data_IF_893319064835
#
_entry.id   IF_893319064835
#
_cell.length_a   1.000
_cell.length_b   1.000
_cell.length_c   1.000
_cell.angle_alpha   90.00
_cell.angle_beta   90.00
_cell.angle_gamma   90.00
#
_symmetry.space_group_name_H-M   'P 1'
#
loop_
_entity.id
_entity.type
_entity.pdbx_description
1 polymer ?
#
# COMPACT_ATOMS: atom_id res chain seq x y z
N UNK A 1 14.01 -10.40 16.21
CA UNK A 1 14.74 -9.66 16.98
C UNK A 1 13.89 -8.83 17.95
N UNK A 2 14.23 -8.39 19.43
CA UNK A 2 13.39 -8.22 19.88
C UNK A 2 13.93 -6.27 20.27
N UNK A 3 13.12 -5.39 20.68
CA UNK A 3 13.28 -4.40 21.14
C UNK A 3 14.97 -4.17 21.78
N UNK A 4 15.39 -4.74 22.38
CA UNK A 4 17.02 -4.64 23.02
C UNK A 4 17.51 -4.86 22.33
N UNK A 5 17.56 -6.10 21.95
CA UNK A 5 18.66 -6.37 20.47
C UNK A 5 18.64 -5.26 19.51
N UNK A 6 17.29 -4.82 18.88
CA UNK A 6 17.52 -3.89 18.27
C UNK A 6 18.17 -2.38 18.69
N UNK A 7 18.12 -2.17 19.57
CA UNK A 7 18.35 -1.17 20.08
C UNK A 7 20.33 -0.95 20.39
N UNK A 8 20.52 -2.32 20.97
CA UNK A 8 21.68 -2.73 20.85
C UNK A 8 22.50 -2.27 19.77
N UNK A 9 22.25 -2.77 18.27
CA UNK A 9 22.51 -2.95 17.26
C UNK A 9 22.56 -1.75 16.68
N UNK A 10 21.24 -1.02 16.74
CA UNK A 10 20.79 0.09 15.74
C UNK A 10 20.96 1.69 16.77
N UNK A 11 20.98 1.31 17.77
CA UNK A 11 20.12 2.58 18.67
C UNK A 11 21.41 3.55 18.59
N UNK A 12 22.47 3.72 18.34
CA UNK A 12 23.34 4.82 17.98
C UNK A 12 22.92 5.45 17.16
N UNK A 13 22.06 5.49 15.90
CA UNK A 13 21.56 5.99 15.05
C UNK A 13 20.92 7.23 15.64
N UNK A 14 20.44 6.71 16.66
CA UNK A 14 19.03 7.88 17.22
C UNK A 14 19.95 9.28 17.57
N UNK A 15 20.87 8.85 18.23
CA UNK A 15 21.82 9.57 18.94
C UNK A 15 22.23 11.18 18.11
N UNK A 16 22.01 10.98 16.43
CA UNK A 16 22.47 11.80 15.73
C UNK A 16 21.23 12.73 15.24
N UNK A 17 21.12 14.07 14.71
CA UNK A 17 20.33 14.79 14.33
C UNK A 17 19.79 13.72 12.99
N UNK A 18 18.21 13.74 12.62
CA UNK A 18 17.27 13.31 11.76
C UNK A 18 17.86 11.36 12.02
N UNK A 19 18.51 11.05 13.38
CA UNK A 19 18.16 9.83 13.74
C UNK A 19 17.48 8.62 13.75
N UNK A 20 16.38 8.96 14.56
CA UNK A 20 15.19 8.50 14.94
C UNK A 20 14.14 8.54 13.10
N UNK A 21 14.27 9.33 12.48
CA UNK A 21 13.73 9.08 11.14
C UNK A 21 14.43 8.03 10.41
N UNK A 22 15.39 7.85 10.38
CA UNK A 22 16.28 6.69 9.64
C UNK A 22 16.10 5.30 10.38
N UNK A 23 16.09 5.31 11.73
CA UNK A 23 15.56 4.16 12.58
C UNK A 23 14.22 3.52 11.15
N UNK A 24 13.22 4.27 11.36
CA UNK A 24 11.94 3.83 11.10
C UNK A 24 12.21 3.59 9.36
N UNK A 25 13.10 4.18 8.63
CA UNK A 25 13.20 3.95 7.20
C UNK A 25 13.91 2.49 7.27
N UNK A 26 14.85 1.85 8.58
CA UNK A 26 15.83 0.90 8.70
C UNK A 26 14.73 -0.29 9.32
N UNK A 27 14.02 -0.04 10.07
CA UNK A 27 12.59 -0.84 10.37
C UNK A 27 11.85 -1.34 8.81
N UNK A 28 11.35 -0.40 7.89
CA UNK A 28 10.71 -1.22 7.31
C UNK A 28 11.57 -1.67 6.07
N UNK A 29 12.99 -1.29 6.00
CA UNK A 29 13.92 -2.24 5.25
C UNK A 29 14.09 -3.56 5.64
N UNK A 30 14.46 -3.80 6.92
CA UNK A 30 14.31 -5.27 7.89
C UNK A 30 13.08 -5.88 7.01
N UNK A 31 12.01 -4.98 7.27
CA UNK A 31 10.97 -5.77 7.08
C UNK A 31 10.57 -6.27 5.84
N UNK A 32 10.66 -5.60 5.04
CA UNK A 32 10.77 -6.00 3.55
C UNK A 32 11.27 -7.01 2.55
N UNK A 33 12.80 -7.27 3.93
CA UNK A 33 14.04 -8.00 3.55
C UNK A 33 14.36 -9.49 4.39
N UNK A 34 12.49 -9.54 5.29
CA UNK A 34 12.94 -10.82 6.00
C UNK A 34 13.65 -11.14 7.13
N UNK A 35 13.98 -9.92 7.55
CA UNK A 35 15.02 -9.89 8.42
C UNK A 35 14.41 -9.30 9.90
N UNK A 36 13.56 -8.70 9.79
CA UNK A 36 12.78 -8.47 11.02
C UNK A 36 12.36 -9.46 12.13
N UNK A 37 12.07 -10.32 11.73
CA UNK A 37 11.39 -11.78 12.75
C UNK A 37 12.26 -12.72 12.21
N UNK A 38 12.15 -13.70 12.88
CA UNK A 38 13.04 -15.07 12.62
C UNK A 38 11.52 -15.72 11.84
N UNK A 39 12.18 -16.68 11.10
CA UNK A 39 12.23 -17.86 10.24
C UNK A 39 11.19 -18.59 10.85
N UNK A 40 10.35 -19.37 10.12
CA UNK A 40 9.32 -20.22 10.84
C UNK A 40 9.18 -21.49 9.66
N UNK A 41 9.54 -22.38 9.96
CA UNK A 41 9.11 -23.60 9.14
C UNK A 41 7.75 -23.73 8.95
N UNK A 42 7.17 -23.51 9.54
CA UNK A 42 5.40 -24.17 9.85
C UNK A 42 4.84 -22.95 9.00
N UNK A 43 5.37 -21.98 8.30
CA UNK A 43 4.53 -21.28 7.91
C UNK A 43 4.35 -21.31 6.63
N UNK A 44 4.72 -22.00 6.55
CA UNK A 44 4.40 -22.65 4.43
C UNK A 44 5.10 -21.95 3.54
N UNK A 45 4.84 -21.84 2.66
CA UNK A 45 5.51 -21.47 1.12
C UNK A 45 4.81 -20.38 0.33
N UNK A 46 5.05 -19.11 0.60
CA UNK A 46 4.39 -17.85 0.36
C UNK A 46 3.69 -17.90 -1.51
N UNK A 47 4.17 -18.96 -2.03
CA UNK A 47 3.73 -19.35 -3.37
C UNK A 47 2.32 -20.46 -3.16
N UNK A 48 2.02 -20.67 -2.32
CA UNK A 48 0.37 -20.78 -2.04
C UNK A 48 0.03 -19.72 -1.94
N UNK A 49 0.00 -18.50 -0.89
CA UNK A 49 -0.44 -17.55 -0.66
C UNK A 49 -1.12 -16.98 -1.94
N UNK A 50 0.23 -16.88 -2.86
CA UNK A 50 0.16 -16.20 -3.72
C UNK A 50 -0.98 -17.13 -4.87
N UNK A 51 -0.96 -18.06 -5.20
CA UNK A 51 -1.98 -18.75 -5.78
C UNK A 51 -3.66 -18.52 -5.07
N UNK A 52 -3.69 -18.57 -3.67
CA UNK A 52 -5.15 -18.79 -3.38
C UNK A 52 -5.47 -17.05 -3.67
N UNK A 53 -4.55 -16.14 -3.47
CA UNK A 53 -4.59 -14.47 -3.48
C UNK A 53 -5.37 -14.39 -5.28
N UNK A 54 -4.56 -15.26 -6.32
CA UNK A 54 -4.78 -14.76 -7.87
C UNK A 54 -6.49 -15.92 -8.07
N UNK A 55 -7.12 -16.55 -7.23
CA UNK A 55 -7.82 -17.28 -7.40
C UNK A 55 -9.34 -16.36 -7.13
N UNK A 56 -8.55 -15.76 -5.72
CA UNK A 56 -9.86 -14.79 -4.96
C UNK A 56 -9.81 -13.63 -5.72
N UNK A 57 -8.71 -13.37 -6.28
CA UNK A 57 -8.86 -11.63 -7.62
C UNK A 57 -9.69 -11.95 -8.92
N UNK A 58 -10.02 -13.99 -9.24
CA UNK A 58 -10.63 -13.89 -10.58
C UNK A 58 -11.95 -14.28 -9.62
N UNK A 59 -12.56 -14.38 -8.90
CA UNK A 59 -13.75 -14.87 -8.17
C UNK A 59 -14.72 -13.14 -7.91
N UNK A 60 -13.88 -12.23 -7.58
CA UNK A 60 -14.18 -10.84 -7.17
C UNK A 60 -15.17 -10.18 -8.54
N UNK A 61 -16.62 -10.29 -7.94
CA UNK A 61 -17.54 -9.73 -8.68
C UNK A 61 -17.51 -7.92 -8.58
N UNK A 62 -16.24 -7.09 -9.09
CA UNK A 62 -16.54 -5.36 -8.85
C UNK A 62 -17.40 -5.00 -9.96
N UNK A 63 -17.81 -3.16 -9.49
CA UNK A 63 -18.46 -2.68 -10.16
C UNK A 63 -17.73 -1.98 -11.42
N UNK A 64 -17.55 -1.94 -12.56
CA UNK A 64 -16.86 -1.28 -13.35
C UNK A 64 -15.08 -2.27 -13.42
N UNK A 65 -14.58 -3.12 -12.55
CA UNK A 65 -13.49 -4.09 -13.01
C UNK A 65 -13.65 -4.60 -14.37
N UNK A 66 -12.62 -4.92 -14.83
CA UNK A 66 -12.42 -5.46 -16.53
C UNK A 66 -12.73 -6.82 -16.05
N UNK A 67 -13.62 -7.69 -16.62
CA UNK A 67 -14.05 -8.92 -16.98
C UNK A 67 -13.29 -9.89 -17.18
N UNK A 68 -11.86 -9.65 -17.33
CA UNK A 68 -10.64 -10.29 -17.51
C UNK A 68 -10.50 -11.56 -16.54
N UNK A 69 -10.12 -12.77 -16.68
CA UNK A 69 -9.14 -13.98 -15.59
C UNK A 69 -7.94 -12.58 -15.57
N UNK A 70 -8.06 -12.83 -13.72
CA UNK A 70 -6.72 -12.09 -12.99
C UNK A 70 -5.44 -12.90 -13.84
N UNK A 71 -4.69 -12.04 -14.55
CA UNK A 71 -3.36 -12.79 -15.21
C UNK A 71 -2.17 -12.20 -14.40
N UNK A 72 -2.00 -13.44 -13.70
CA UNK A 72 -0.66 -12.40 -13.02
C UNK A 72 0.28 -12.39 -13.54
N UNK A 73 1.09 -10.93 -13.21
CA UNK A 73 2.37 -10.24 -13.80
C UNK A 73 3.28 -10.99 -13.19
N UNK A 74 4.45 -11.54 -14.37
CA UNK A 74 5.44 -12.35 -13.74
C UNK A 74 6.80 -11.41 -13.42
N UNK A 75 7.44 -11.10 -12.25
CA UNK A 75 8.21 -10.68 -11.76
C UNK A 75 9.48 -11.11 -12.45
N UNK A 76 10.12 -10.22 -13.10
CA UNK A 76 11.36 -10.80 -14.08
C UNK A 76 12.85 -10.42 -12.68
N UNK A 77 14.09 -11.11 -12.80
CA UNK A 77 14.93 -10.99 -11.99
C UNK A 77 15.67 -9.87 -11.73
N UNK A 78 15.77 -9.06 -12.87
CA UNK A 78 16.38 -7.68 -12.77
C UNK A 78 15.69 -7.06 -12.46
N UNK A 79 14.44 -6.91 -11.67
CA UNK A 79 13.58 -5.89 -11.00
C UNK A 79 13.78 -6.36 -9.32
N UNK A 80 14.60 -7.39 -9.13
CA UNK A 80 14.08 -7.72 -8.36
C UNK A 80 15.60 -7.08 -7.03
N UNK A 81 15.11 -5.63 -6.28
CA UNK A 81 15.94 -5.36 -5.25
C UNK A 81 17.31 -5.93 -4.31
N UNK A 82 16.30 -6.83 -3.63
CA UNK A 82 17.28 -7.60 -2.90
C UNK A 82 17.03 -9.10 -3.16
N UNK A 83 17.73 -9.91 -2.13
CA UNK A 83 17.59 -11.20 -1.66
C UNK A 83 16.17 -11.29 -1.00
N UNK A 84 15.47 -12.38 -0.64
CA UNK A 84 14.44 -12.72 0.11
C UNK A 84 14.76 -13.74 1.03
N UNK A 85 14.30 -14.48 1.82
CA UNK A 85 13.60 -15.67 2.39
C UNK A 85 13.77 -16.89 0.86
N UNK A 86 13.79 -17.77 1.28
CA UNK A 86 13.69 -19.16 0.50
C UNK A 86 11.87 -19.57 0.57
N UNK A 87 11.10 -19.28 1.49
CA UNK A 87 9.76 -19.59 1.81
C UNK A 87 9.27 -18.17 1.15
N UNK A 88 9.30 -17.68 0.85
CA UNK A 88 8.93 -16.30 0.17
C UNK A 88 8.76 -16.10 -1.06
N UNK A 89 8.58 -15.10 -1.37
CA UNK A 89 7.84 -14.96 -3.33
C UNK A 89 7.99 -13.47 -3.98
N UNK A 90 8.63 -13.60 -4.84
CA UNK A 90 7.90 -12.21 -5.24
C UNK A 90 7.25 -11.85 -6.07
N UNK A 91 6.04 -11.26 -5.69
CA UNK A 91 4.78 -11.11 -6.76
C UNK A 91 5.00 -9.71 -6.80
N UNK A 92 3.89 -9.33 -8.06
CA UNK A 92 3.40 -8.09 -8.51
C UNK A 92 2.37 -7.87 -7.81
N UNK A 93 2.39 -6.06 -7.32
CA UNK A 93 1.33 -5.05 -6.71
C UNK A 93 0.02 -5.39 -7.19
N UNK A 94 -0.06 -5.57 -8.84
CA UNK A 94 -1.26 -6.09 -9.09
C UNK A 94 -2.19 -7.54 -8.79
N UNK A 95 -0.78 -8.78 -8.36
CA UNK A 95 -1.47 -9.53 -8.02
C UNK A 95 -1.72 -9.98 -6.52
N UNK A 96 -1.81 -8.25 -6.06
CA UNK A 96 -2.85 -8.83 -4.87
C UNK A 96 -3.99 -8.51 -4.47
N UNK A 97 -4.48 -8.01 -5.83
CA UNK A 97 -5.92 -7.78 -5.85
C UNK A 97 -6.50 -7.21 -7.19
N UNK A 98 -7.74 -6.41 -7.42
CA UNK A 98 -8.25 -6.34 -8.99
C UNK A 98 -8.16 -4.63 -8.12
N UNK A 99 -7.53 -4.02 -9.57
CA UNK A 99 -7.06 -2.21 -9.33
C UNK A 99 -8.38 -1.75 -10.18
N UNK A 100 -9.10 -0.99 -9.15
CA UNK A 100 -9.96 -0.02 -9.80
C UNK A 100 -9.18 1.38 -9.71
N UNK A 101 -9.87 2.16 -10.66
CA UNK A 101 -9.85 3.59 -11.18
C UNK A 101 -10.75 4.55 -10.57
N UNK A 102 -10.57 5.74 -9.71
CA UNK A 102 -11.34 6.38 -9.45
C UNK A 102 -12.22 7.64 -10.60
N UNK A 103 -12.63 8.82 -10.11
CA UNK A 103 -13.88 9.54 -11.16
C UNK A 103 -14.01 10.30 -10.22
N UNK A 104 -14.31 11.36 -10.93
CA UNK A 104 -14.87 12.87 -9.75
C UNK A 104 -16.24 13.31 -10.65
N UNK A 105 -17.46 13.15 -9.84
CA UNK A 105 -18.54 13.31 -10.23
C UNK A 105 -18.50 15.22 -10.85
N UNK A 106 -19.47 15.32 -11.91
CA UNK A 106 -19.41 16.98 -12.11
C UNK A 106 -19.66 17.61 -10.75
N UNK A 107 -18.59 18.84 -10.49
CA UNK A 107 -18.72 19.90 -10.08
C UNK A 107 -19.64 21.09 -9.92
N UNK A 108 -20.30 20.87 -11.43
CA UNK A 108 -21.58 21.71 -11.47
C UNK A 108 -22.71 21.38 -11.26
N UNK A 109 -23.07 19.99 -11.02
CA UNK A 109 -24.09 19.16 -10.20
C UNK A 109 -23.93 19.05 -8.96
N UNK A 110 -24.71 19.92 -7.95
CA UNK A 110 -24.58 20.01 -6.47
C UNK A 110 -25.39 18.95 -6.23
N UNK A 111 -26.28 18.12 -6.61
CA UNK A 111 -27.18 16.88 -6.07
C UNK A 111 -26.36 15.53 -6.34
N UNK A 112 -24.99 15.84 -6.77
CA UNK A 112 -23.73 14.70 -6.87
C UNK A 112 -22.91 15.00 -5.66
N UNK A 113 -23.45 15.75 -4.59
CA UNK A 113 -22.20 16.27 -3.28
C UNK A 113 -22.90 16.20 -2.11
N UNK A 114 -21.95 16.63 -1.09
CA UNK A 114 -22.90 16.65 0.35
C UNK A 114 -23.95 15.59 0.85
N UNK A 115 -22.96 14.28 0.11
CA UNK A 115 -24.02 12.63 0.44
C UNK A 115 -23.24 12.24 1.55
N UNK A 116 -23.45 10.89 1.80
CA UNK A 116 -22.37 10.12 3.12
C UNK A 116 -21.72 9.23 2.74
N UNK A 117 -21.23 9.65 1.52
CA UNK A 117 -20.19 8.66 0.80
C UNK A 117 -19.11 9.32 0.51
N UNK A 118 -18.01 8.92 1.63
CA UNK A 118 -16.50 9.48 1.48
C UNK A 118 -16.00 9.55 -0.38
N UNK A 119 -15.36 10.47 -0.50
CA UNK A 119 -14.92 11.01 -1.81
C UNK A 119 -13.28 11.30 -1.37
N UNK A 120 -13.03 10.42 -1.02
CA UNK A 120 -11.01 10.33 -0.94
C UNK A 120 -10.63 10.62 -1.99
N UNK A 121 -9.13 12.32 -1.74
CA UNK A 121 -8.62 12.74 -2.78
C UNK A 121 -7.13 12.16 -2.14
N UNK A 122 -6.49 12.93 -2.84
CA UNK A 122 -5.06 13.24 -2.27
C UNK A 122 -4.45 13.61 -1.15
N UNK A 123 -5.37 14.89 -0.82
CA UNK A 123 -5.56 15.76 0.85
C UNK A 123 -5.82 14.88 1.70
N UNK A 124 -6.36 13.99 1.61
CA UNK A 124 -6.88 12.99 2.47
C UNK A 124 -5.63 12.11 3.18
N UNK A 125 -4.84 11.69 2.25
CA UNK A 125 -3.91 10.16 2.14
C UNK A 125 -2.48 10.44 3.17
N UNK A 126 -2.83 11.32 4.23
CA UNK A 126 -1.74 11.59 5.07
C UNK A 126 -1.59 10.98 6.07
N UNK A 127 -2.71 9.87 5.81
CA UNK A 127 -2.98 8.99 6.87
C UNK A 127 -2.84 7.31 7.00
N UNK A 128 -2.58 6.24 7.46
CA UNK A 128 -2.64 4.91 7.12
C UNK A 128 -3.61 3.83 6.80
N UNK A 129 -4.95 4.98 7.47
CA UNK A 129 -6.47 3.98 7.14
C UNK A 129 -7.49 5.42 7.15
N UNK A 130 -8.07 5.45 6.47
CA UNK A 130 -8.79 6.15 5.28
C UNK A 130 -10.76 5.59 6.57
N UNK A 131 -11.24 6.39 7.26
CA UNK A 131 -12.55 6.26 7.95
C UNK A 131 -13.65 7.07 7.33
N UNK A 132 -12.97 8.49 6.58
CA UNK A 132 -13.61 9.41 5.99
C UNK A 132 -12.68 10.43 5.22
N UNK A 133 -13.47 11.38 4.41
CA UNK A 133 -12.73 11.98 3.50
C UNK A 133 -13.18 13.87 3.62
N UNK A 134 -12.67 14.85 3.35
CA UNK A 134 -12.79 16.47 3.11
C UNK A 134 -14.20 16.34 2.35
N UNK A 135 -14.46 15.91 1.39
CA UNK A 135 -15.75 15.69 0.52
C UNK A 135 -16.23 14.46 0.51
N UNK A 136 -17.52 15.18 -0.08
CA UNK A 136 -18.84 13.22 0.08
C UNK A 136 -19.56 13.70 -1.31
N UNK A 137 -19.86 12.55 -1.79
CA UNK A 137 -20.90 12.01 -2.51
C UNK A 137 -21.74 11.10 -2.39
N UNK A 138 -23.09 11.69 -3.40
CA UNK A 138 -23.93 11.01 -3.14
C UNK A 138 -24.11 9.45 -4.42
N UNK A 139 -24.64 8.59 -4.35
CA UNK A 139 -24.78 7.55 -4.93
C UNK A 139 -24.80 7.90 -6.49
N UNK A 140 -26.02 9.02 -6.18
CA UNK A 140 -25.93 9.40 -7.71
C UNK A 140 -24.77 9.73 -8.29
N UNK A 141 -24.01 10.54 -8.20
CA UNK A 141 -22.77 11.27 -8.00
C UNK A 141 -21.85 10.26 -8.72
N UNK A 142 -22.08 8.92 -7.86
CA UNK A 142 -20.98 7.96 -8.17
C UNK A 142 -21.67 7.30 -9.75
N UNK A 143 -22.64 6.48 -9.57
CA UNK A 143 -23.30 6.61 -10.37
C UNK A 143 -23.71 7.21 -12.46
N UNK A 144 -23.89 8.59 -11.84
CA UNK A 144 -23.51 9.36 -12.95
C UNK A 144 -21.93 9.59 -13.59
N UNK A 145 -20.75 8.81 -13.00
CA UNK A 145 -19.54 9.42 -13.14
C UNK A 145 -18.69 8.39 -13.81
N UNK A 146 -17.04 8.25 -14.04
CA UNK A 146 -16.26 7.27 -13.71
C UNK A 146 -16.50 7.23 -12.63
N UNK A 147 -16.28 7.78 -10.96
CA UNK A 147 -15.88 7.19 -9.97
C UNK A 147 -17.03 5.71 -9.43
N UNK A 148 -16.22 4.93 -8.53
CA UNK A 148 -16.58 3.99 -8.14
C UNK A 148 -17.07 3.53 -7.12
N UNK A 149 -17.72 2.62 -6.29
CA UNK A 149 -17.98 2.50 -5.01
C UNK A 149 -16.10 1.20 -4.68
N UNK A 150 -15.89 1.71 -3.85
CA UNK A 150 -14.83 0.71 -3.33
C UNK A 150 -14.87 0.40 -1.85
N UNK A 151 -15.29 -0.87 -1.80
CA UNK A 151 -14.87 -1.47 -0.79
C UNK A 151 -14.31 -1.69 0.69
N UNK A 152 -14.66 -1.80 2.19
CA UNK A 152 -13.23 -1.60 3.45
C UNK A 152 -12.40 -2.50 2.80
N UNK A 153 -11.21 -2.69 3.49
CA UNK A 153 -9.67 -3.28 3.41
C UNK A 153 -9.31 -3.07 2.06
N UNK A 154 -10.06 -1.86 1.14
CA UNK A 154 -8.93 -1.67 -0.06
C UNK A 154 -7.77 -0.96 0.03
N UNK A 155 -6.56 -1.21 -0.53
CA UNK A 155 -5.58 -0.10 -0.44
C UNK A 155 -5.92 1.18 -1.64
N UNK A 156 -6.18 2.40 -0.62
CA UNK A 156 -5.92 3.06 -1.56
C UNK A 156 -4.34 3.96 -1.92
N UNK A 157 -4.34 4.18 -3.07
CA UNK A 157 -2.62 4.62 -3.29
C UNK A 157 -2.66 5.97 -4.49
N UNK A 158 -2.18 6.61 -4.11
CA UNK A 158 -2.42 8.17 -5.15
C UNK A 158 -1.23 7.98 -5.85
N UNK A 159 -1.40 8.21 -7.46
CA UNK A 159 -0.65 7.78 -8.52
C UNK A 159 -0.63 8.91 -9.26
N UNK A 160 -1.60 10.16 -9.64
CA UNK A 160 -1.25 11.83 -9.48
C UNK A 160 -1.04 12.56 -8.88
N UNK A 161 0.32 13.74 -8.86
CA UNK A 161 0.06 14.91 -8.05
C UNK A 161 1.63 15.06 -7.84
N UNK A 162 1.60 16.37 -7.44
CA UNK A 162 3.23 16.24 -6.92
C UNK A 162 3.70 16.06 -5.59
N UNK A 163 2.82 15.27 -4.77
CA UNK A 163 3.84 14.68 -3.68
C UNK A 163 4.06 13.52 -3.83
N UNK A 164 4.70 12.51 -5.90
CA UNK A 164 5.00 11.80 -5.65
C UNK A 164 6.45 12.34 -6.61
N UNK A 165 6.39 13.60 -6.03
CA UNK A 165 8.32 14.38 -5.91
C UNK A 165 8.87 13.69 -4.75
N UNK A 166 8.16 13.33 -3.67
CA UNK A 166 8.62 13.02 -2.37
C UNK A 166 8.18 11.94 -1.83
N UNK A 167 7.17 11.54 -2.27
CA UNK A 167 6.31 10.13 -1.42
C UNK A 167 5.47 9.66 -2.37
N UNK A 168 5.44 8.14 -1.62
CA UNK A 168 3.99 7.34 -2.12
C UNK A 168 3.21 7.14 -1.13
N UNK A 169 1.85 7.88 -0.73
CA UNK A 169 1.07 8.01 -0.14
C UNK A 169 0.21 6.63 -0.17
N UNK A 170 -0.18 5.95 0.57
CA UNK A 170 -1.40 4.71 0.89
C UNK A 170 -1.71 4.71 2.28
N UNK A 171 -2.70 3.90 1.96
CA UNK A 171 -3.75 4.14 2.81
C UNK A 171 -4.91 2.39 2.79
N UNK A 172 -5.24 1.86 4.07
CA UNK A 172 -6.34 1.61 3.87
C UNK A 172 -7.72 2.07 3.86
N UNK A 173 -9.09 1.53 3.55
CA UNK A 173 -10.13 1.95 3.41
C UNK A 173 -10.48 1.53 4.72
N UNK A 174 -11.49 1.92 5.44
CA UNK A 174 -12.22 1.23 6.70
C UNK A 174 -13.88 1.76 6.71
N UNK A 175 -14.26 1.70 5.17
CA UNK A 175 -15.52 1.87 5.08
C UNK A 175 -15.37 1.79 3.62
N UNK A 176 -16.92 1.81 2.99
CA UNK A 176 -17.33 1.84 1.94
C UNK A 176 -16.61 3.53 1.31
N UNK A 177 -16.01 3.67 0.41
CA UNK A 177 -16.18 4.93 -0.17
C UNK A 177 -15.90 4.88 -1.95
N UNK A 178 -15.76 6.59 -2.25
CA UNK A 178 -15.15 6.81 -3.70
C UNK A 178 -13.84 7.43 -3.72
N UNK A 179 -12.65 7.34 -4.85
CA UNK A 179 -11.48 8.02 -4.85
C UNK A 179 -11.58 8.46 -6.59
N UNK A 180 -10.98 9.61 -6.06
CA UNK A 180 -10.96 10.72 -7.21
C UNK A 180 -9.88 10.33 -8.60
N UNK A 181 -10.10 10.80 -9.69
CA UNK A 181 -9.12 10.33 -10.94
C UNK A 181 -7.60 10.20 -10.17
N UNK A 182 -6.99 10.86 -9.40
CA UNK A 182 -5.28 11.03 -9.27
C UNK A 182 -5.01 9.80 -8.15
N UNK A 183 -5.57 8.96 -8.05
CA UNK A 183 -5.55 7.73 -7.48
C UNK A 183 -6.02 6.39 -7.70
N UNK A 184 -5.76 5.25 -7.16
CA UNK A 184 -6.18 3.91 -7.93
C UNK A 184 -6.61 3.04 -6.13
N UNK A 185 -7.57 2.25 -6.65
CA UNK A 185 -7.68 1.10 -5.00
C UNK A 185 -7.27 -0.16 -5.65
N UNK A 186 -7.04 -0.79 -4.94
CA UNK A 186 -6.70 -1.90 -4.97
C UNK A 186 -7.55 -3.18 -4.13
N UNK A 187 -8.23 -3.51 -4.47
CA UNK A 187 -9.20 -4.54 -3.96
C UNK A 187 -8.46 -5.42 -3.60
N UNK A 188 -8.08 -5.98 -2.12
CA UNK A 188 -7.08 -7.25 -1.68
C UNK A 188 -8.26 -8.46 -2.16
N UNK A 189 -7.70 -9.43 -2.76
CA UNK A 189 -8.19 -10.74 -2.68
C UNK A 189 -7.74 -11.71 -1.68
N UNK A 190 -6.75 -11.10 -0.61
CA UNK A 190 -6.31 -11.63 0.88
C UNK A 190 -6.17 -10.16 1.86
N UNK A 191 -7.50 -9.95 2.30
CA UNK A 191 -7.45 -8.56 3.02
C UNK A 191 -6.75 -8.80 4.15
N UNK A 192 -6.43 -10.34 4.93
CA UNK A 192 -5.14 -10.06 5.58
C UNK A 192 -4.34 -10.07 5.90
N UNK A 193 -3.52 -9.28 4.48
CA UNK A 193 -2.52 -9.11 4.15
C UNK A 193 -2.31 -7.36 3.54
N UNK A 194 -3.44 -6.54 3.90
CA UNK A 194 -3.64 -5.40 4.12
C UNK A 194 -2.35 -4.78 4.56
N UNK A 195 -2.49 -4.77 6.14
CA UNK A 195 -2.05 -4.18 7.31
C UNK A 195 0.30 -4.33 6.43
N UNK A 196 0.53 -5.97 6.04
CA UNK A 196 1.56 -5.96 5.57
C UNK A 196 1.88 -5.00 4.39
N UNK A 197 1.13 -4.74 3.90
CA UNK A 197 1.29 -4.18 2.60
C UNK A 197 1.54 -2.79 2.44
N UNK A 198 0.62 -2.00 3.41
CA UNK A 198 1.03 -0.47 3.74
C UNK A 198 2.76 -0.89 4.42
N UNK A 199 3.19 -1.18 5.18
CA UNK A 199 4.79 -1.39 5.08
C UNK A 199 5.14 -1.42 4.34
N UNK A 200 5.11 -2.99 3.79
CA UNK A 200 5.75 -3.23 2.42
C UNK A 200 5.87 -1.55 1.28
N UNK A 201 4.84 -1.46 0.77
CA UNK A 201 4.90 0.25 -0.15
C UNK A 201 5.65 0.99 1.19
N UNK A 202 5.79 1.46 2.11
CA UNK A 202 6.33 2.06 2.94
C UNK A 202 7.80 2.06 3.09
N UNK A 203 8.28 0.75 2.90
CA UNK A 203 9.19 0.64 2.81
C UNK A 203 10.22 0.08 1.33
N UNK A 204 9.57 0.08 0.66
CA UNK A 204 9.91 0.26 -0.61
C UNK A 204 9.37 1.32 -1.76
N UNK A 205 9.51 2.43 -0.62
CA UNK A 205 8.95 3.47 -0.99
C UNK A 205 9.66 4.26 -2.40
N UNK A 206 11.04 4.07 -2.29
CA UNK A 206 12.06 4.59 -3.05
C UNK A 206 12.33 4.03 -4.16
N UNK A 207 12.15 2.70 -4.34
CA UNK A 207 12.32 1.94 -5.86
C UNK A 207 10.55 2.14 -6.50
N UNK A 208 9.68 2.37 -5.86
CA UNK A 208 8.55 3.29 -6.33
C UNK A 208 8.37 4.18 -7.11
N UNK A 209 9.27 5.31 -6.38
CA UNK A 209 9.29 6.85 -7.15
C UNK A 209 10.16 6.52 -8.03
N UNK A 210 11.33 6.00 -8.10
CA UNK A 210 11.87 5.71 -9.28
C UNK A 210 11.10 5.47 -10.59
N UNK A 211 9.97 4.90 -10.55
CA UNK A 211 8.35 4.99 -11.87
C UNK A 211 8.18 6.34 -11.42
N UNK A 212 7.90 7.12 -10.96
CA UNK A 212 7.39 8.02 -11.22
C UNK A 212 8.40 8.70 -12.47
N UNK A 213 6.90 9.25 -13.62
CA UNK A 213 7.07 9.76 -14.71
C UNK A 213 6.91 11.94 -14.61
N UNK A 214 8.07 12.90 -14.67
CA UNK A 214 7.63 13.80 -14.62
C UNK A 214 7.41 14.67 -15.90
N UNK A 215 6.30 15.36 -15.97
CA UNK A 215 5.69 16.16 -16.85
C UNK A 215 6.54 17.37 -16.91
N UNK A 216 6.49 18.27 -18.16
CA UNK A 216 7.10 19.70 -18.37
C UNK A 216 6.25 20.43 -17.54
N UNK A 217 5.31 20.28 -17.02
CA UNK A 217 4.51 21.36 -16.00
C UNK A 217 4.53 20.58 -15.04
N UNK A 218 5.44 20.18 -14.44
CA UNK A 218 6.00 19.55 -13.35
C UNK A 218 5.28 19.03 -12.38
N UNK A 219 3.45 18.23 -13.08
CA UNK A 219 2.76 17.16 -12.29
C UNK A 219 4.02 15.94 -12.75
N UNK A 220 3.66 14.90 -11.31
CA UNK A 220 4.44 13.58 -11.42
C UNK A 220 3.24 12.82 -11.54
N UNK A 221 3.17 11.31 -12.06
CA UNK A 221 2.65 10.33 -12.47
C UNK A 221 2.95 8.93 -12.51
N UNK A 222 2.56 8.12 -11.99
CA UNK A 222 2.65 6.71 -12.17
C UNK A 222 1.63 6.39 -13.28
N UNK A 223 1.76 5.49 -14.12
CA UNK A 223 1.25 5.00 -14.60
C UNK A 223 0.46 3.71 -14.02
N UNK A 224 -0.73 2.67 -14.37
CA UNK A 224 -1.50 2.04 -14.17
C UNK A 224 -0.49 0.71 -14.18
N UNK A 225 -0.10 0.61 -15.53
CA UNK A 225 0.84 -0.41 -15.56
C UNK A 225 2.27 -0.70 -14.52
N UNK A 226 2.57 0.54 -14.86
CA UNK A 226 3.60 0.48 -13.41
C UNK A 226 3.71 0.20 -12.37
N UNK A 227 2.69 0.74 -11.84
CA UNK A 227 1.89 0.47 -10.31
C UNK A 227 1.49 -0.86 -10.45
N UNK A 228 1.34 -1.29 -11.14
CA UNK A 228 0.53 -3.22 -11.49
C UNK A 228 1.64 -4.03 -11.53
N UNK A 229 2.40 -3.60 -12.14
CA UNK A 229 3.81 -4.57 -12.35
C UNK A 229 5.07 -4.18 -10.85
N UNK A 230 4.47 -3.23 -10.21
CA UNK A 230 5.54 -2.94 -9.27
C UNK A 230 5.64 -4.45 -8.01
N UNK A 231 7.44 -4.60 -8.20
CA UNK A 231 7.43 -6.36 -7.37
C UNK A 231 7.66 -5.88 -5.65
N UNK A 232 6.99 -6.65 -4.95
CA UNK A 232 6.59 -6.76 -3.56
C UNK A 232 7.15 -8.36 -3.25
N UNK A 233 7.60 -8.36 -2.32
CA UNK A 233 8.04 -9.54 -1.42
C UNK A 233 6.63 -9.94 -0.77
N UNK A 234 6.63 -10.93 -0.97
CA UNK A 234 5.36 -11.76 -0.26
C UNK A 234 6.32 -12.82 1.07
N UNK A 235 5.76 -12.58 2.32
CA UNK A 235 5.78 -13.39 3.09
C UNK A 235 5.02 -14.45 3.38
N UNK A 236 4.88 -15.83 3.84
CA UNK A 236 3.74 -16.48 4.31
C UNK A 236 3.00 -15.54 5.28
N UNK A 237 1.25 -15.85 5.34
CA UNK A 237 0.64 -15.22 6.04
C UNK A 237 0.62 -14.72 7.71
N UNK A 238 1.25 -15.98 8.13
CA UNK A 238 1.44 -16.00 9.40
C UNK A 238 2.25 -15.10 9.80
N UNK A 239 3.98 -14.84 8.98
CA UNK A 239 4.66 -14.28 9.01
C UNK A 239 4.70 -12.68 8.67
N UNK A 240 3.58 -12.56 8.04
CA UNK A 240 3.01 -11.40 7.77
C UNK A 240 2.64 -10.38 8.97
N UNK A 241 1.70 -11.55 9.86
CA UNK A 241 1.20 -10.58 10.99
C UNK A 241 2.31 -10.37 12.23
N UNK A 242 3.06 -11.29 12.65
CA UNK A 242 4.56 -10.93 12.71
C UNK A 242 5.05 -9.96 12.47
N UNK A 243 5.51 -9.77 11.46
CA UNK A 243 6.33 -8.73 11.16
C UNK A 243 5.44 -6.90 11.43
N UNK A 244 4.14 -7.03 11.01
CA UNK A 244 3.48 -6.21 11.29
C UNK A 244 3.26 -5.67 12.67
N UNK A 245 3.04 -7.21 13.58
CA UNK A 245 3.62 -6.72 15.10
C UNK A 245 4.80 -5.96 15.43
N UNK A 246 5.39 -6.79 14.73
CA UNK A 246 7.29 -6.17 15.19
C UNK A 246 7.51 -4.99 14.87
N UNK A 247 6.88 -4.69 13.73
CA UNK A 247 6.77 -3.21 13.11
C UNK A 247 6.42 -1.90 14.35
N UNK A 248 5.11 -2.39 14.29
CA UNK A 248 4.12 -1.14 15.55
C UNK A 248 4.87 -1.23 16.60
N UNK A 249 5.83 -2.59 17.15
CA UNK A 249 6.27 -2.56 18.18
C UNK A 249 7.77 -1.14 18.43
N UNK A 250 8.25 -1.90 17.42
CA UNK A 250 9.62 -0.90 17.32
C UNK A 250 9.23 0.65 16.57
N UNK A 251 8.17 1.02 15.92
CA UNK A 251 7.45 2.31 15.33
C UNK A 251 7.23 3.48 16.96
N UNK A 252 6.96 2.07 17.17
CA UNK A 252 6.68 3.08 19.05
C UNK A 252 7.39 2.64 19.98
N UNK A 253 8.63 2.00 20.36
CA UNK A 253 10.34 2.67 20.53
C UNK A 253 10.38 4.05 20.20
N UNK A 254 10.37 4.21 18.38
CA UNK A 254 11.08 5.36 17.84
C UNK A 254 10.17 6.53 18.35
N UNK A 255 8.83 6.21 18.40
CA UNK A 255 8.04 7.33 18.85
C UNK A 255 8.57 7.81 20.76
N UNK A 256 8.74 7.11 21.41
CA UNK A 256 9.53 7.47 22.58
C UNK A 256 10.57 7.67 23.17
N UNK A 257 11.62 7.59 21.97
CA UNK A 257 13.16 7.87 21.67
C UNK A 257 12.82 9.54 21.35
N UNK A 258 12.08 9.67 20.25
CA UNK A 258 11.67 10.90 19.72
C UNK A 258 10.87 12.06 21.10
N UNK A 259 10.30 11.55 21.98
CA UNK A 259 9.40 12.15 23.08
C UNK A 259 10.33 12.79 23.70
N UNK A 260 12.32 12.35 24.25
CA UNK A 260 12.60 12.54 24.93
C UNK A 260 14.34 13.39 24.27
N UNK A 261 14.06 13.66 22.66
CA UNK A 261 14.92 14.61 22.39
C UNK A 261 14.25 15.91 22.25
#
# INVERSE_FOLDING_TARGET
>A
MTPHEFLQQFGTLAESPQGVPKLRELILELAVRGKLVEQDESDGDAADLHRAMLSQCSELQLNGAPRKSHTSIPVVDEVKPFKIPENWCWVSLGDFGVMLGGGTPSKRNLEFWDGEIPWVSPKDMKVPRIADAIDHVTPAGIENSSAKFIPVDALLMVVRGMILAHSFPVALSQRELAINQDMKALVLGEPRSGEYLLRACAGLRDHMLERVERSSHGTCRIDSDSVSSFPIPLPPLAEQHRIVAKVDELMGLCDRLEAVQ
#
